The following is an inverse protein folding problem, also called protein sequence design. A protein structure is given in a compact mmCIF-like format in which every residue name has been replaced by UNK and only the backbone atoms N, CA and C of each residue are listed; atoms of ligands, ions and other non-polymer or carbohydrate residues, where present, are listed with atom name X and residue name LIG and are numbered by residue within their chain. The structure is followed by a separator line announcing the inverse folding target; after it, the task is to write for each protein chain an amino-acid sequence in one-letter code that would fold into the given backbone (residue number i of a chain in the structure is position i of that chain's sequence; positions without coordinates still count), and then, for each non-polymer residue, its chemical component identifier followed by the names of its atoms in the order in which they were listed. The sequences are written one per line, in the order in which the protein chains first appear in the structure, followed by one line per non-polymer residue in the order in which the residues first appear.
data_IF_818642467766
#
_entry.id   IF_818642467766
#
_cell.length_a   1.000
_cell.length_b   1.000
_cell.length_c   1.000
_cell.angle_alpha   90.00
_cell.angle_beta   90.00
_cell.angle_gamma   90.00
#
_symmetry.space_group_name_H-M   'P 1'
#
loop_
_entity.id
_entity.type
_entity.pdbx_description
1 polymer ?
#
# COMPACT_ATOMS: atom_id res chain seq x y z
N UNK A 1 40.41 9.17 0.32
CA UNK A 1 39.04 9.16 0.41
C UNK A 1 38.31 8.60 -0.46
N UNK A 2 38.27 7.56 -0.43
CA UNK A 2 36.96 6.54 -0.61
C UNK A 2 36.18 5.61 0.43
N UNK A 3 36.49 5.58 1.55
CA UNK A 3 35.77 4.79 2.20
C UNK A 3 34.47 5.17 3.10
N UNK A 4 34.20 6.72 3.13
CA UNK A 4 33.13 7.99 3.77
C UNK A 4 32.10 7.75 2.67
N UNK A 5 32.70 7.65 1.46
CA UNK A 5 31.12 7.88 0.48
C UNK A 5 29.91 6.95 0.53
N UNK A 6 30.63 5.55 0.35
CA UNK A 6 29.86 4.60 1.27
C UNK A 6 29.20 4.12 1.85
N UNK A 7 29.51 4.50 3.27
CA UNK A 7 29.07 4.84 4.88
C UNK A 7 27.70 5.67 4.51
N UNK A 8 28.07 7.21 4.24
CA UNK A 8 26.94 7.90 3.74
C UNK A 8 25.88 7.50 2.98
N UNK A 9 26.05 6.50 2.29
CA UNK A 9 24.84 6.19 0.96
C UNK A 9 24.53 5.11 1.59
N UNK A 10 24.45 3.96 2.74
CA UNK A 10 24.55 3.44 3.47
C UNK A 10 23.24 4.03 4.26
N UNK A 11 23.63 5.16 5.26
CA UNK A 11 23.02 5.40 6.04
C UNK A 11 21.51 6.79 5.61
N UNK A 12 21.71 7.06 4.15
CA UNK A 12 20.93 7.56 3.48
C UNK A 12 19.78 6.52 2.64
N UNK A 13 20.13 5.16 2.47
CA UNK A 13 19.44 3.81 2.42
C UNK A 13 18.55 3.97 3.42
N UNK A 14 19.26 3.48 4.36
CA UNK A 14 18.58 3.24 5.60
C UNK A 14 17.44 3.90 6.24
N UNK A 15 17.95 5.56 5.97
CA UNK A 15 17.08 6.60 6.28
C UNK A 15 15.70 6.44 5.22
N UNK A 16 16.28 6.43 4.17
CA UNK A 16 14.59 6.55 3.22
C UNK A 16 13.94 5.24 3.53
N UNK A 17 14.44 4.15 4.11
CA UNK A 17 13.79 2.96 4.46
C UNK A 17 13.05 3.35 5.47
N UNK A 18 13.57 3.99 6.73
CA UNK A 18 13.44 4.14 8.02
C UNK A 18 12.04 5.04 8.01
N UNK A 19 12.18 6.14 7.13
CA UNK A 19 11.01 7.10 7.05
C UNK A 19 9.89 6.49 5.75
N UNK A 20 10.17 5.80 5.03
CA UNK A 20 9.25 4.65 3.90
C UNK A 20 8.75 4.00 5.19
N UNK A 21 9.23 3.74 6.24
CA UNK A 21 8.58 2.79 7.34
C UNK A 21 7.52 3.81 8.81
N UNK A 22 8.12 5.05 8.82
CA UNK A 22 7.55 6.07 9.59
C UNK A 22 6.51 6.53 8.70
N UNK A 23 6.42 7.15 7.86
CA UNK A 23 5.37 7.30 6.59
C UNK A 23 4.39 6.05 6.66
N UNK A 24 4.51 4.80 6.93
CA UNK A 24 3.77 3.82 7.29
C UNK A 24 3.41 3.69 8.57
N UNK A 25 3.55 4.37 9.66
CA UNK A 25 3.18 4.12 10.94
C UNK A 25 2.11 5.32 11.20
N UNK A 26 1.95 6.32 9.94
CA UNK A 26 0.26 7.23 10.35
C UNK A 26 0.12 7.09 8.90
N UNK A 27 -0.21 5.94 8.93
CA UNK A 27 -1.57 5.13 8.43
C UNK A 27 -2.51 6.68 8.80
N UNK A 28 -3.36 7.60 7.87
CA UNK A 28 -4.42 7.79 7.71
C UNK A 28 -6.02 7.08 7.30
N UNK A 29 -6.31 5.93 7.94
CA UNK A 29 -7.12 4.62 7.66
C UNK A 29 -8.02 5.35 7.27
N UNK A 30 -8.97 6.73 7.54
CA UNK A 30 -10.26 6.98 6.73
C UNK A 30 -10.03 7.47 5.34
N UNK A 31 -8.80 7.90 5.67
CA UNK A 31 -8.54 8.86 3.80
C UNK A 31 -8.40 7.06 2.72
N UNK A 32 -7.45 6.45 3.17
CA UNK A 32 -6.76 5.05 2.40
C UNK A 32 -8.28 4.66 2.61
N UNK A 33 -8.86 4.32 3.17
CA UNK A 33 -10.19 3.20 3.07
C UNK A 33 -11.10 4.07 2.20
N UNK A 34 -11.49 5.34 1.91
CA UNK A 34 -12.00 6.23 0.50
C UNK A 34 -11.16 6.21 -0.64
N UNK A 35 -10.18 6.39 -0.48
CA UNK A 35 -9.23 6.25 -1.61
C UNK A 35 -9.34 4.32 -2.20
N UNK A 36 -9.70 3.53 -1.58
CA UNK A 36 -9.74 1.93 -1.78
C UNK A 36 -10.50 2.14 -2.60
N UNK A 37 -11.93 2.44 -1.55
CA UNK A 37 -13.55 2.39 -2.16
C UNK A 37 -13.56 2.82 -3.18
N UNK A 38 -13.13 4.40 -3.88
CA UNK A 38 -12.91 4.54 -4.84
C UNK A 38 -12.43 3.73 -6.35
N UNK A 39 -11.21 3.18 -5.53
CA UNK A 39 -10.98 2.25 -6.60
C UNK A 39 -11.58 1.08 -6.65
N UNK A 40 -12.23 0.83 -5.95
CA UNK A 40 -12.92 -0.51 -5.86
C UNK A 40 -14.23 -0.22 -6.77
N UNK A 41 -14.91 1.08 -6.79
CA UNK A 41 -16.23 1.44 -7.95
C UNK A 41 -15.41 1.60 -9.51
N UNK A 42 -14.50 1.53 -9.40
CA UNK A 42 -13.53 1.94 -11.07
C UNK A 42 -12.86 0.45 -11.50
N UNK A 43 -12.58 -0.08 -10.59
CA UNK A 43 -12.63 -1.72 -10.89
C UNK A 43 -13.56 -2.89 -10.85
N UNK A 44 -15.04 -2.07 -10.74
CA UNK A 44 -15.84 -2.97 -10.72
C UNK A 44 -16.50 -3.72 -11.93
N UNK A 45 -15.99 -2.77 -12.81
CA UNK A 45 -16.84 -3.50 -14.41
C UNK A 45 -15.54 -4.25 -14.55
N UNK A 46 -14.31 -4.50 -14.40
CA UNK A 46 -13.39 -5.09 -14.90
C UNK A 46 -13.66 -6.81 -13.62
N UNK A 47 -13.98 -6.72 -12.96
CA UNK A 47 -14.38 -7.69 -11.62
C UNK A 47 -15.75 -8.37 -12.32
N UNK A 48 -16.26 -7.44 -12.97
CA UNK A 48 -18.05 -8.43 -13.28
C UNK A 48 -17.81 -8.66 -14.06
N UNK A 49 -16.53 -8.27 -15.20
CA UNK A 49 -16.50 -8.70 -16.72
C UNK A 49 -15.13 -10.27 -15.97
N UNK A 50 -15.28 -10.48 -14.66
CA UNK A 50 -14.76 -11.79 -14.40
C UNK A 50 -13.43 -11.55 -14.50
N UNK A 51 -12.63 -10.60 -14.55
CA UNK A 51 -11.38 -10.68 -14.02
C UNK A 51 -10.81 -10.81 -12.11
N UNK A 52 -10.11 -12.07 -12.09
CA UNK A 52 -9.78 -11.77 -10.56
C UNK A 52 -9.19 -10.93 -10.03
N UNK A 53 -9.60 -10.26 -8.92
CA UNK A 53 -8.95 -9.29 -8.05
C UNK A 53 -7.48 -9.44 -7.92
N UNK A 54 -7.05 -10.68 -8.13
CA UNK A 54 -5.22 -11.18 -8.76
C UNK A 54 -4.84 -10.80 -9.87
N UNK A 55 -5.57 -10.70 -10.96
CA UNK A 55 -5.01 -10.15 -12.29
C UNK A 55 -5.03 -9.04 -12.22
N UNK A 56 -6.45 -7.92 -11.65
CA UNK A 56 -6.39 -7.01 -11.83
C UNK A 56 -5.26 -6.11 -10.83
N UNK A 57 -4.58 -6.60 -9.26
CA UNK A 57 -3.72 -6.38 -8.69
C UNK A 57 -2.69 -6.43 -9.20
N UNK A 58 -2.06 -7.72 -9.96
CA UNK A 58 -0.96 -7.78 -10.54
C UNK A 58 -0.25 -6.58 -11.65
N UNK A 59 -1.83 -6.49 -12.01
CA UNK A 59 -1.66 -4.84 -13.12
C UNK A 59 -1.48 -3.34 -12.90
N UNK A 60 -2.08 -3.69 -11.72
CA UNK A 60 -2.48 -1.99 -10.97
C UNK A 60 -1.41 -1.82 -9.66
N UNK A 61 -0.69 -1.35 -9.71
CA UNK A 61 0.35 -0.66 -8.52
C UNK A 61 -1.21 -0.35 -7.03
N UNK A 62 -2.23 0.58 -7.45
CA UNK A 62 -3.04 1.02 -6.51
C UNK A 62 -3.88 0.08 -6.08
N UNK A 63 -4.22 -1.23 -7.06
CA UNK A 63 -5.20 -2.22 -6.35
C UNK A 63 -4.68 -3.02 -5.29
N UNK A 64 -2.93 -3.34 -5.85
CA UNK A 64 -2.05 -4.16 -4.72
C UNK A 64 -2.04 -3.40 -3.21
N UNK A 65 -1.80 -1.67 -3.65
CA UNK A 65 -1.75 -1.31 -2.40
C UNK A 65 -2.92 -1.62 -1.72
N UNK A 66 -4.45 -1.63 -1.84
CA UNK A 66 -5.69 -1.04 -1.41
C UNK A 66 -5.75 -2.64 -1.06
N UNK A 67 -5.21 -4.07 -1.27
CA UNK A 67 -5.15 -4.98 -0.93
C UNK A 67 -4.32 -5.27 0.29
N UNK A 68 -2.79 -4.89 0.41
CA UNK A 68 -2.20 -5.00 1.20
C UNK A 68 -3.07 -3.52 2.94
N UNK A 69 -3.49 -2.66 2.34
CA UNK A 69 -3.69 -1.88 3.69
C UNK A 69 -5.20 -2.91 3.98
N UNK A 70 -6.14 -3.08 3.28
CA UNK A 70 -7.42 -3.48 3.65
C UNK A 70 -6.80 -5.07 4.76
N UNK A 71 -5.84 -6.39 4.28
CA UNK A 71 -5.00 -6.64 5.03
C UNK A 71 -4.19 -6.27 6.63
N UNK A 72 -3.60 -5.48 6.22
CA UNK A 72 -3.29 -4.71 7.76
C UNK A 72 -4.18 -4.09 8.70
N UNK A 73 -5.30 -3.52 7.93
CA UNK A 73 -6.47 -3.00 8.65
C UNK A 73 -7.48 -4.47 8.93
N UNK A 74 -7.66 -5.14 9.22
CA UNK A 74 -8.10 -6.40 9.31
C UNK A 74 -7.57 -6.53 10.32
N UNK A 75 -6.07 -7.11 10.23
CA UNK A 75 -5.12 -7.78 11.60
C UNK A 75 -5.20 -6.50 12.21
N UNK A 76 -5.46 -5.52 12.33
CA UNK A 76 -5.25 -4.44 12.98
C UNK A 76 -6.48 -3.96 14.13
N UNK A 77 -7.82 -4.46 13.54
CA UNK A 77 -9.20 -4.44 13.95
C UNK A 77 -9.40 -3.15 13.65
N UNK A 78 -9.46 -2.56 12.64
CA UNK A 78 -9.14 -1.47 12.20
C UNK A 78 -10.56 -0.92 12.06
N UNK A 79 -11.86 -0.03 12.50
CA UNK A 79 -12.99 -0.47 11.87
C UNK A 79 -13.04 0.51 10.69
N UNK A 80 -14.01 -0.41 9.53
CA UNK A 80 -14.06 0.35 8.29
C UNK A 80 -13.02 -0.92 7.57
N UNK A 81 -12.55 -1.75 7.74
CA UNK A 81 -12.09 -2.31 6.87
C UNK A 81 -12.70 -3.56 6.09
N UNK A 82 -12.42 -3.44 4.61
CA UNK A 82 -12.85 -4.47 3.63
C UNK A 82 -12.15 -5.80 3.50
N UNK A 83 -13.14 -6.98 3.18
CA UNK A 83 -12.31 -8.04 2.67
C UNK A 83 -12.57 -7.67 0.90
N UNK A 84 -10.82 -7.78 0.52
CA UNK A 84 -10.88 -7.53 -0.83
C UNK A 84 -10.28 -8.97 -1.39
#
# INVERSE_FOLDING_TARGET
MRGMIRAGSLGLVMLALVTSSAQAAVIDWQAEFARCRALRENIAPLLQAGEGISAVGRSNRSVRRCIWIQRIAVRKKIPGAEVW
#
